data_IF_537710972965
#
_entry.id   IF_537710972965
#
_cell.length_a   1.000
_cell.length_b   1.000
_cell.length_c   1.000
_cell.angle_alpha   90.00
_cell.angle_beta   90.00
_cell.angle_gamma   90.00
#
_symmetry.space_group_name_H-M   'P 1'
#
loop_
_entity.id
_entity.type
_entity.pdbx_description
1 polymer ?
#
# COMPACT_ATOMS: atom_id res chain seq x y z
N UNK A 1 17.55 8.58 1.01
CA UNK A 1 16.65 8.21 1.49
C UNK A 1 15.28 7.85 0.79
N UNK A 2 14.64 6.94 0.58
CA UNK A 2 13.57 6.71 -0.46
C UNK A 2 12.29 7.68 0.12
N UNK A 3 11.85 8.45 -0.36
CA UNK A 3 10.60 8.73 -0.23
C UNK A 3 9.54 7.71 0.52
N UNK A 4 8.81 7.70 1.22
CA UNK A 4 7.72 6.59 1.15
C UNK A 4 6.33 7.03 0.71
N UNK A 5 6.35 6.30 -0.51
CA UNK A 5 5.61 6.34 -1.68
C UNK A 5 3.41 6.56 -1.07
N UNK A 6 3.15 7.21 -1.14
CA UNK A 6 1.90 7.52 -0.99
C UNK A 6 0.94 7.14 -2.15
N UNK A 7 -0.27 6.75 -1.23
CA UNK A 7 -1.22 6.01 -2.47
C UNK A 7 -2.02 7.37 -3.27
N UNK A 8 -2.69 8.08 -2.38
CA UNK A 8 -3.09 9.18 -2.66
C UNK A 8 -2.46 9.98 -3.89
N UNK A 9 -0.89 10.29 -4.17
CA UNK A 9 0.23 10.29 -4.92
C UNK A 9 0.10 9.80 -6.07
N UNK A 10 -0.30 8.90 -6.20
CA UNK A 10 -0.27 7.83 -7.21
C UNK A 10 -1.30 8.19 -8.51
N UNK A 11 -0.62 8.33 -9.65
CA UNK A 11 -1.68 8.55 -11.02
C UNK A 11 -2.69 7.45 -11.53
N UNK A 12 -4.05 7.55 -10.89
CA UNK A 12 -5.16 6.30 -11.45
C UNK A 12 -5.41 6.82 -13.18
N UNK A 13 -5.29 5.74 -13.16
CA UNK A 13 -5.12 5.40 -14.66
C UNK A 13 -6.58 4.59 -14.79
N UNK A 14 -7.05 4.58 -14.17
CA UNK A 14 -8.95 3.77 -14.53
C UNK A 14 -9.40 3.90 -12.74
N UNK A 15 -11.08 4.65 -12.95
CA UNK A 15 -11.42 4.15 -11.52
C UNK A 15 -12.92 3.64 -12.18
N UNK A 16 -13.67 2.82 -11.42
CA UNK A 16 -14.68 2.34 -11.43
C UNK A 16 -15.14 2.67 -9.94
N UNK A 17 -16.28 3.40 -9.83
CA UNK A 17 -16.91 3.06 -8.19
C UNK A 17 -17.95 1.67 -8.54
N UNK A 18 -18.09 1.14 -7.05
CA UNK A 18 -19.17 -0.05 -6.28
C UNK A 18 -20.54 0.25 -6.75
N UNK A 19 -20.82 -0.91 -7.54
CA UNK A 19 -22.40 -0.67 -7.67
C UNK A 19 -22.83 -1.88 -7.39
N UNK A 20 -24.09 -2.11 -7.21
CA UNK A 20 -25.60 -2.86 -7.03
C UNK A 20 -25.09 -4.49 -7.63
N UNK A 21 -24.30 -4.46 -8.63
CA UNK A 21 -24.00 -5.68 -9.40
C UNK A 21 -22.48 -5.67 -9.45
N UNK A 22 -21.80 -4.95 -9.46
CA UNK A 22 -20.08 -4.82 -9.70
C UNK A 22 -19.33 -4.40 -8.81
N UNK A 23 -18.29 -5.12 -8.20
CA UNK A 23 -17.06 -4.93 -7.82
C UNK A 23 -16.51 -3.37 -7.92
N UNK A 24 -16.15 -2.23 -7.19
CA UNK A 24 -15.38 -1.15 -7.21
C UNK A 24 -13.92 -1.48 -8.11
N UNK A 25 -13.34 -0.74 -8.67
CA UNK A 25 -12.17 -1.29 -9.19
C UNK A 25 -11.45 0.19 -9.74
N UNK A 26 -10.01 0.64 -9.26
CA UNK A 26 -9.33 1.20 -9.50
C UNK A 26 -7.77 0.62 -9.90
N UNK A 27 -7.23 1.30 -10.75
CA UNK A 27 -6.00 0.62 -11.43
C UNK A 27 -4.44 2.25 -10.90
N UNK A 28 -3.89 1.96 -10.22
CA UNK A 28 -2.71 2.79 -10.22
C UNK A 28 -1.24 2.68 -10.98
N UNK A 29 -0.84 3.34 -11.50
CA UNK A 29 0.49 3.27 -11.94
C UNK A 29 1.37 3.90 -10.70
N UNK A 30 2.41 3.01 -10.72
CA UNK A 30 3.60 3.37 -9.83
C UNK A 30 4.79 3.30 -10.62
N UNK A 31 5.73 4.42 -10.77
CA UNK A 31 6.63 4.94 -11.51
C UNK A 31 7.69 4.00 -11.38
N UNK A 32 8.19 3.11 -12.40
CA UNK A 32 9.61 2.40 -12.29
C UNK A 32 8.68 0.76 -11.39
N UNK A 33 7.53 0.36 -11.13
CA UNK A 33 6.98 -0.71 -10.74
C UNK A 33 5.68 -0.98 -11.96
N UNK A 34 5.06 -0.49 -12.38
CA UNK A 34 3.74 -0.57 -13.45
C UNK A 34 2.56 -0.28 -12.67
N UNK A 35 1.69 -1.88 -13.42
CA UNK A 35 0.43 -1.06 -13.03
C UNK A 35 -0.28 -2.14 -11.65
N UNK A 36 -1.04 -1.61 -10.93
CA UNK A 36 -1.65 -1.90 -10.11
C UNK A 36 -3.34 -2.03 -9.72
N UNK A 37 -3.94 -2.84 -9.89
CA UNK A 37 -5.34 -2.52 -9.56
C UNK A 37 -6.09 -2.93 -7.89
N UNK A 38 -6.64 -2.52 -7.38
CA UNK A 38 -7.38 -2.65 -6.46
C UNK A 38 -8.83 -2.83 -6.74
N UNK A 39 -9.55 -3.89 -6.29
CA UNK A 39 -11.11 -4.55 -6.50
C UNK A 39 -11.46 -4.18 -4.72
N UNK A 40 -12.41 -3.68 -4.95
CA UNK A 40 -13.65 -3.79 -4.07
C UNK A 40 -14.74 -4.58 -4.22
N UNK A 41 -14.81 -5.01 -2.87
CA UNK A 41 -16.04 -6.61 -3.08
C UNK A 41 -16.05 -6.53 -1.74
N UNK A 42 -17.74 -6.12 -1.28
CA UNK A 42 -18.28 -5.77 -0.09
C UNK A 42 -17.38 -5.23 1.24
N UNK A 43 -16.77 -6.25 1.84
CA UNK A 43 -15.71 -5.69 2.92
C UNK A 43 -14.59 -6.56 2.05
N UNK A 44 -14.08 -6.77 1.15
CA UNK A 44 -12.66 -7.02 0.65
C UNK A 44 -12.22 -6.18 0.28
N UNK A 45 -11.13 -6.26 0.14
CA UNK A 45 -9.86 -5.11 -1.28
C UNK A 45 -8.61 -6.33 -1.55
N UNK A 46 -9.36 -6.58 -2.76
CA UNK A 46 -7.71 -7.16 -3.39
C UNK A 46 -6.92 -5.91 -4.12
N UNK A 47 -5.53 -6.56 -3.79
CA UNK A 47 -4.37 -5.87 -4.54
C UNK A 47 -3.68 -6.68 -5.93
N UNK A 48 -3.94 -6.61 -6.55
CA UNK A 48 -3.40 -7.25 -7.74
C UNK A 48 -1.99 -5.96 -8.52
N UNK A 49 -1.02 -6.65 -9.64
CA UNK A 49 -0.46 -6.54 -10.20
C UNK A 49 -0.53 -6.72 -11.27
N UNK A 50 -0.07 -6.30 -12.58
CA UNK A 50 -0.29 -6.46 -13.99
C UNK A 50 0.72 -7.24 -14.79
N UNK A 51 1.44 -8.53 -15.37
CA UNK A 51 1.57 -9.63 -15.44
C UNK A 51 1.39 -9.42 -17.00
N UNK A 52 2.19 -10.67 -17.72
CA UNK A 52 2.54 -10.92 -18.77
C UNK A 52 1.19 -11.83 -19.42
N UNK A 53 0.55 -12.66 -17.63
CA UNK A 53 -0.39 -13.60 -17.62
C UNK A 53 -1.81 -12.79 -17.39
N UNK A 54 -1.82 -11.64 -17.00
CA UNK A 54 -2.88 -10.96 -16.53
C UNK A 54 -3.00 -9.96 -15.11
N UNK A 55 -3.89 -9.92 -14.81
CA UNK A 55 -3.56 -9.34 -13.38
C UNK A 55 -3.32 -10.65 -12.36
N UNK A 56 -2.70 -10.39 -11.34
CA UNK A 56 -1.92 -11.32 -10.72
C UNK A 56 -2.06 -10.98 -9.12
N UNK A 57 -3.23 -11.21 -8.28
CA UNK A 57 -3.17 -11.05 -7.06
C UNK A 57 -2.26 -11.18 -6.04
N UNK A 58 -2.08 -10.24 -5.02
CA UNK A 58 -0.79 -9.90 -4.41
C UNK A 58 -1.24 -9.80 -2.79
N UNK A 59 -2.10 -9.28 -2.49
CA UNK A 59 -2.72 -9.55 -0.83
C UNK A 59 -4.39 -8.81 -1.34
N UNK A 60 -4.49 -9.62 -0.30
CA UNK A 60 -6.01 -9.55 0.25
C UNK A 60 -6.38 -8.92 1.23
N UNK A 61 -6.88 -7.55 1.83
CA UNK A 61 -7.39 -7.28 2.28
C UNK A 61 -9.30 -7.27 3.25
N UNK A 62 -9.36 -6.97 4.70
CA UNK A 62 -10.31 -6.78 5.14
C UNK A 62 -10.62 -5.92 6.02
N UNK A 63 -11.80 -5.40 6.92
CA UNK A 63 -11.54 -5.07 8.05
C UNK A 63 -11.16 -5.20 9.11
N UNK A 64 -10.79 -6.31 9.41
CA UNK A 64 -9.76 -6.88 10.25
C UNK A 64 -7.94 -6.10 10.19
N UNK A 65 -8.14 -6.11 9.24
CA UNK A 65 -6.38 -5.28 8.76
C UNK A 65 -6.49 -3.94 8.95
N UNK A 66 -7.72 -3.20 9.14
CA UNK A 66 -8.05 -2.19 8.74
C UNK A 66 -8.06 -1.23 8.46
N UNK A 67 -8.12 -1.58 7.11
CA UNK A 67 -8.97 -1.01 5.73
C UNK A 67 -10.40 -0.54 5.39
N UNK A 68 -10.43 0.19 5.08
CA UNK A 68 -12.22 0.67 4.74
C UNK A 68 -11.84 1.31 3.33
N UNK A 69 -11.21 1.49 2.68
CA UNK A 69 -11.59 1.99 1.30
C UNK A 69 -10.18 1.57 0.50
N UNK A 70 -10.30 1.51 -0.99
CA UNK A 70 -9.56 1.25 -1.95
C UNK A 70 -8.31 2.22 -1.73
N UNK A 71 -8.28 3.35 -1.58
CA UNK A 71 -6.71 4.19 -0.99
C UNK A 71 -6.19 3.81 0.33
N UNK A 72 -6.92 2.88 1.26
CA UNK A 72 -5.88 2.17 2.03
C UNK A 72 -5.33 1.25 1.76
N UNK A 73 -6.12 0.34 0.92
CA UNK A 73 -5.28 -0.67 0.48
C UNK A 73 -4.36 -0.81 -0.09
N UNK A 74 -4.65 0.32 -0.71
CA UNK A 74 -3.29 0.10 -2.04
C UNK A 74 -1.85 0.87 -0.96
N UNK A 75 -2.42 1.45 0.25
CA UNK A 75 -1.03 2.38 0.75
C UNK A 75 -0.58 1.52 1.64
N UNK A 76 -1.60 0.28 2.36
CA UNK A 76 -0.78 -0.73 3.13
C UNK A 76 0.13 -1.97 1.96
N UNK A 77 -0.62 -2.29 0.89
CA UNK A 77 0.67 -2.90 0.08
C UNK A 77 1.80 -2.02 -0.13
N UNK A 78 1.85 -0.65 -0.42
CA UNK A 78 3.20 -0.16 -0.44
C UNK A 78 3.67 0.36 0.31
N UNK A 79 3.32 0.34 2.17
CA UNK A 79 4.06 0.13 3.34
C UNK A 79 4.31 -1.07 3.55
N UNK A 80 4.25 -1.94 3.14
CA UNK A 80 4.77 -3.68 2.95
C UNK A 80 5.86 -3.78 2.55
N UNK A 81 5.71 -2.92 1.14
CA UNK A 81 6.42 -3.32 0.05
C UNK A 81 8.13 -2.12 0.61
N UNK A 82 8.09 -1.24 1.22
CA UNK A 82 8.86 -0.18 1.87
C UNK A 82 9.05 0.26 3.12
N UNK A 83 9.08 -1.01 4.17
CA UNK A 83 9.07 -0.92 5.69
C UNK A 83 9.89 0.51 5.91
N UNK A 84 9.11 1.07 6.22
CA UNK A 84 10.06 2.38 6.80
C UNK A 84 10.57 1.69 8.31
N UNK A 85 11.59 2.93 8.40
CA UNK A 85 12.37 2.70 9.87
C UNK A 85 11.68 2.60 11.08
N UNK A 86 11.29 1.91 11.96
CA UNK A 86 10.95 2.71 13.13
C UNK A 86 11.07 3.79 13.65
N UNK A 87 10.09 5.08 13.74
CA UNK A 87 10.43 6.28 14.25
C UNK A 87 10.83 6.06 15.49
N UNK A 88 12.53 5.67 16.05
CA UNK A 88 12.76 6.15 17.02
C UNK A 88 13.91 4.68 17.27
N UNK A 89 15.32 4.86 17.25
CA UNK A 89 16.07 4.26 17.41
C UNK A 89 17.41 5.32 17.09
N UNK A 90 17.10 6.57 17.98
CA UNK A 90 18.41 7.34 17.79
C UNK A 90 18.83 6.90 18.65
N UNK A 91 20.24 6.18 18.54
CA UNK A 91 21.65 5.44 18.93
C UNK A 91 21.43 6.62 20.48
N UNK A 92 21.73 5.84 21.51
CA UNK A 92 21.56 6.86 23.04
C UNK A 92 22.97 6.30 23.22
N UNK A 93 23.92 6.92 21.99
CA UNK A 93 25.22 6.45 22.09
C UNK A 93 25.79 8.04 23.01
N UNK A 94 25.41 7.74 24.46
CA UNK A 94 25.55 8.67 25.39
C UNK A 94 27.18 7.66 25.70
N UNK A 95 28.05 8.52 25.18
CA UNK A 95 29.33 8.12 25.60
C UNK A 95 29.82 9.47 26.93
N UNK A 96 30.70 8.73 27.55
CA UNK A 96 31.44 9.97 28.59
C UNK A 96 30.53 9.70 30.30
N UNK A 97 31.55 9.27 31.45
CA UNK A 97 32.73 9.41 31.53
C UNK A 97 33.09 8.60 33.20
N UNK A 98 34.29 8.17 33.42
CA UNK A 98 34.55 7.96 34.45
C UNK A 98 34.23 9.18 36.19
N UNK A 99 33.42 8.59 37.16
CA UNK A 99 34.19 9.22 38.18
C UNK A 99 33.37 8.54 39.40
N UNK A 100 34.71 7.55 39.68
CA UNK A 100 34.48 7.56 41.64
C UNK A 100 36.05 5.96 42.03
#
# INVERSE_FOLDING_TARGET
>A
MTVPLRAAQLPVKYERAEGSARHGRTIYEVAGSGLYQVTAAREEFAVSTLTQSGWTELITLDEGDGVSNVLEAMQIWLDIQTPSPPAGDSAAGQGGGADD
#
